data_IF_588548297997
#
_entry.id   IF_588548297997
#
_cell.length_a   1.000
_cell.length_b   1.000
_cell.length_c   1.000
_cell.angle_alpha   90.00
_cell.angle_beta   90.00
_cell.angle_gamma   90.00
#
_symmetry.space_group_name_H-M   'P 1'
#
loop_
_entity.id
_entity.type
_entity.pdbx_description
1 polymer ?
#
# COMPACT_ATOMS: atom_id res chain seq x y z
N UNK A 1 40.99 27.72 -9.70
CA UNK A 1 39.91 27.82 -10.38
C UNK A 1 39.41 26.38 -10.87
N UNK A 2 40.26 25.77 -10.96
CA UNK A 2 40.24 24.37 -11.62
C UNK A 2 39.67 23.67 -10.66
N UNK A 3 39.97 23.72 -9.07
CA UNK A 3 39.46 23.17 -7.95
C UNK A 3 37.64 22.94 -8.03
N UNK A 4 37.50 24.51 -8.16
CA UNK A 4 35.68 24.92 -8.16
C UNK A 4 35.00 23.89 -9.68
N UNK A 5 35.25 23.86 -10.77
CA UNK A 5 35.16 23.34 -11.82
C UNK A 5 35.09 21.38 -11.47
N UNK A 6 35.93 21.40 -11.26
CA UNK A 6 36.11 19.81 -10.97
C UNK A 6 34.90 19.25 -9.69
N UNK A 7 34.82 20.15 -8.64
CA UNK A 7 33.68 19.38 -7.82
C UNK A 7 32.50 20.17 -8.17
N UNK A 8 32.07 20.87 -9.18
CA UNK A 8 30.92 21.00 -9.81
C UNK A 8 30.45 20.01 -10.82
N UNK A 9 31.22 19.23 -11.48
CA UNK A 9 31.05 18.72 -12.08
C UNK A 9 31.26 17.17 -11.55
N UNK A 10 31.68 16.57 -10.70
CA UNK A 10 31.22 15.34 -9.82
C UNK A 10 29.87 15.68 -8.50
N UNK A 11 29.72 16.53 -8.45
CA UNK A 11 28.07 16.87 -7.96
C UNK A 11 27.37 16.61 -8.80
N UNK A 12 27.56 17.24 -9.86
CA UNK A 12 26.56 16.76 -11.10
C UNK A 12 26.25 15.67 -11.63
N UNK A 13 27.58 15.00 -12.07
CA UNK A 13 27.72 13.31 -11.98
C UNK A 13 27.27 12.63 -11.08
N UNK A 14 27.27 12.72 -9.88
CA UNK A 14 26.76 12.17 -8.41
C UNK A 14 25.57 11.89 -8.61
N UNK A 15 24.50 13.73 -8.69
CA UNK A 15 23.16 13.50 -8.68
C UNK A 15 22.69 13.63 -10.09
N UNK A 16 23.10 13.17 -11.19
CA UNK A 16 22.52 12.34 -12.04
C UNK A 16 22.59 10.42 -11.65
N UNK A 17 23.80 9.92 -11.25
CA UNK A 17 23.53 8.86 -10.96
C UNK A 17 22.61 8.61 -10.06
N UNK A 18 22.58 9.52 -8.46
CA UNK A 18 21.35 9.10 -7.83
C UNK A 18 19.50 9.22 -8.46
N UNK A 19 19.53 10.15 -9.26
CA UNK A 19 18.49 10.25 -10.03
C UNK A 19 17.95 9.12 -10.85
N UNK A 20 19.09 8.48 -11.24
CA UNK A 20 19.14 7.26 -12.34
C UNK A 20 18.90 5.75 -11.17
N UNK A 21 19.00 6.52 -9.83
CA UNK A 21 19.33 4.99 -9.45
C UNK A 21 17.87 4.74 -8.52
N UNK A 22 17.68 5.98 -7.72
CA UNK A 22 16.60 6.42 -7.26
C UNK A 22 15.03 5.98 -8.24
N UNK A 23 15.17 6.46 -9.43
CA UNK A 23 13.85 5.61 -10.75
C UNK A 23 13.59 4.27 -10.68
N UNK A 24 14.95 3.45 -10.95
CA UNK A 24 14.72 2.54 -10.77
C UNK A 24 14.50 1.79 -9.40
N UNK A 25 14.65 1.76 -8.40
CA UNK A 25 14.42 1.37 -7.35
C UNK A 25 12.63 1.40 -7.20
N UNK A 26 12.05 2.69 -7.59
CA UNK A 26 11.14 3.57 -7.60
C UNK A 26 9.72 2.49 -8.55
N UNK A 27 10.27 1.66 -9.84
CA UNK A 27 9.67 0.82 -10.49
C UNK A 27 9.93 -0.66 -9.74
N UNK A 28 10.80 -0.99 -9.58
CA UNK A 28 11.04 -2.00 -8.95
C UNK A 28 9.81 -2.46 -7.81
N UNK A 29 9.66 -1.33 -7.09
CA UNK A 29 8.08 -1.69 -5.64
C UNK A 29 7.00 -1.92 -6.52
N UNK A 30 6.52 -0.59 -7.31
CA UNK A 30 5.45 -0.67 -7.93
C UNK A 30 5.06 -1.97 -8.96
N UNK A 31 6.06 -2.82 -9.42
CA UNK A 31 6.09 -4.15 -10.44
C UNK A 31 5.28 -5.56 -9.11
N UNK A 32 6.16 -4.91 -8.00
CA UNK A 32 6.27 -6.52 -7.14
C UNK A 32 4.97 -6.43 -6.40
N UNK A 33 4.35 -4.84 -6.40
CA UNK A 33 2.56 -4.62 -5.76
C UNK A 33 1.84 -5.40 -6.62
N UNK A 34 2.03 -4.78 -8.01
CA UNK A 34 0.89 -5.12 -8.94
C UNK A 34 1.08 -6.90 -8.64
N UNK A 35 2.28 -7.49 -9.05
CA UNK A 35 2.09 -8.58 -9.14
C UNK A 35 1.57 -9.45 -7.86
N UNK A 36 1.51 -9.09 -6.73
CA UNK A 36 1.01 -9.34 -5.67
C UNK A 36 -0.74 -9.19 -5.39
N UNK A 37 -1.10 -7.85 -6.22
CA UNK A 37 -2.51 -7.47 -6.36
C UNK A 37 -3.08 -8.64 -7.26
N UNK A 38 -2.45 -8.98 -8.76
CA UNK A 38 -2.56 -9.97 -9.86
C UNK A 38 -3.15 -11.23 -8.74
N UNK A 39 -2.20 -11.67 -7.65
CA UNK A 39 -2.67 -12.73 -6.70
C UNK A 39 -3.51 -12.88 -6.06
N UNK A 40 -3.91 -11.77 -5.26
CA UNK A 40 -5.17 -11.46 -4.21
C UNK A 40 -6.32 -11.29 -5.71
N UNK A 41 -6.20 -10.79 -6.99
CA UNK A 41 -7.61 -10.85 -7.36
C UNK A 41 -7.71 -12.21 -7.63
N UNK A 42 -6.48 -12.99 -8.32
CA UNK A 42 -7.00 -14.32 -8.47
C UNK A 42 -7.52 -15.59 -7.51
N UNK A 43 -7.17 -15.26 -5.95
CA UNK A 43 -7.62 -16.25 -5.05
C UNK A 43 -9.16 -15.61 -4.40
N UNK A 44 -9.26 -13.83 -4.55
CA UNK A 44 -9.92 -13.83 -3.31
C UNK A 44 -11.88 -12.98 -3.98
N UNK A 45 -11.08 -12.08 -5.52
CA UNK A 45 -12.62 -11.07 -5.60
C UNK A 45 -12.75 -11.48 -7.26
N UNK A 46 -14.05 -11.50 -7.66
CA UNK A 46 -14.44 -11.69 -8.77
C UNK A 46 -14.48 -10.09 -9.50
N UNK A 47 -13.41 -9.90 -10.40
CA UNK A 47 -12.99 -9.13 -11.76
C UNK A 47 -13.37 -7.82 -11.17
N UNK A 48 -12.48 -6.93 -11.24
CA UNK A 48 -13.03 -5.21 -11.58
C UNK A 48 -13.16 -5.07 -12.91
N UNK A 49 -14.34 -4.07 -13.06
CA UNK A 49 -15.13 -3.44 -14.25
C UNK A 49 -14.73 -2.75 -14.91
N UNK A 50 -13.92 -2.15 -14.44
CA UNK A 50 -13.19 -0.96 -15.26
C UNK A 50 -11.70 -0.28 -15.20
N UNK A 51 -10.88 -0.09 -15.47
CA UNK A 51 -9.27 0.42 -15.45
C UNK A 51 -9.59 1.45 -14.14
N UNK A 52 -10.53 2.42 -14.13
CA UNK A 52 -10.42 3.31 -13.34
C UNK A 52 -10.70 2.94 -11.57
N UNK A 53 -11.90 1.57 -11.50
CA UNK A 53 -11.69 0.94 -10.48
C UNK A 53 -10.47 0.18 -10.11
N UNK A 54 -10.11 -0.51 -11.26
CA UNK A 54 -8.54 -1.09 -11.23
C UNK A 54 -7.88 -0.88 -10.29
N UNK A 55 -7.46 0.74 -10.85
CA UNK A 55 -6.37 1.52 -10.53
C UNK A 55 -6.73 2.08 -8.87
N UNK A 56 -7.73 2.09 -8.39
CA UNK A 56 -8.37 2.78 -7.10
C UNK A 56 -8.30 1.60 -5.95
N UNK A 57 -8.62 0.66 -6.58
CA UNK A 57 -8.53 -0.68 -5.72
C UNK A 57 -6.70 -1.21 -5.18
N UNK A 58 -5.72 -0.97 -6.45
CA UNK A 58 -4.54 -1.11 -6.30
C UNK A 58 -4.02 -0.21 -5.23
N UNK A 59 -4.63 1.31 -5.35
CA UNK A 59 -4.09 1.98 -4.10
C UNK A 59 -4.45 1.43 -2.71
N UNK A 60 -5.66 1.27 -3.03
CA UNK A 60 -6.50 0.96 -1.33
C UNK A 60 -5.45 -0.41 -1.18
N UNK A 61 -5.11 -0.70 -1.84
CA UNK A 61 -4.56 -2.43 -1.70
C UNK A 61 -2.97 -1.80 -1.14
N UNK A 62 -1.86 -1.33 -1.87
CA UNK A 62 -0.85 -0.55 -1.05
C UNK A 62 -0.80 -0.35 0.21
N UNK A 63 -1.95 0.76 0.47
CA UNK A 63 -1.65 1.52 1.51
C UNK A 63 -2.18 -0.05 2.49
N UNK A 64 -3.02 -0.79 2.94
CA UNK A 64 -3.32 -1.41 3.29
C UNK A 64 -2.43 -2.65 3.57
N UNK A 65 -1.68 -2.92 2.24
CA UNK A 65 0.22 -3.74 2.61
C UNK A 65 0.97 -3.45 3.54
N UNK A 66 1.49 -1.52 3.28
CA UNK A 66 2.01 -0.94 4.28
C UNK A 66 1.41 -1.10 5.42
N UNK A 67 0.26 -0.99 5.83
CA UNK A 67 -0.61 -1.16 7.24
C UNK A 67 0.09 -2.62 7.75
N UNK A 68 -0.20 -3.42 6.94
CA UNK A 68 0.12 -4.94 7.31
C UNK A 68 1.51 -4.99 7.50
N UNK A 69 2.29 -4.19 7.12
CA UNK A 69 3.66 -4.61 7.37
C UNK A 69 3.90 -4.02 8.85
N UNK A 70 3.38 -2.83 9.40
CA UNK A 70 3.91 -1.84 9.79
C UNK A 70 2.97 -2.90 11.71
N UNK A 71 1.78 -3.14 10.99
CA UNK A 71 1.40 -4.48 12.28
C UNK A 71 1.96 -5.49 12.66
N UNK A 72 2.76 -6.36 11.28
CA UNK A 72 3.26 -7.43 11.76
C UNK A 72 4.68 -7.27 12.44
N UNK A 73 5.56 -5.73 12.40
CA UNK A 73 6.37 -5.37 12.95
C UNK A 73 6.48 -5.17 14.76
N UNK A 74 5.28 -4.91 14.56
CA UNK A 74 4.56 -4.84 16.04
C UNK A 74 4.00 -5.42 17.28
N UNK A 75 3.51 -6.10 15.72
CA UNK A 75 2.81 -7.81 16.51
C UNK A 75 3.27 -9.49 16.05
N UNK A 76 4.32 -9.80 16.42
CA UNK A 76 5.19 -10.85 16.06
C UNK A 76 4.47 -11.97 16.00
N UNK A 77 3.33 -12.06 16.93
CA UNK A 77 2.66 -13.26 17.22
C UNK A 77 1.26 -13.84 16.42
N UNK A 78 1.19 -12.07 15.46
CA UNK A 78 0.39 -12.36 14.72
C UNK A 78 0.64 -12.84 13.35
N UNK A 79 -0.04 -13.05 12.01
CA UNK A 79 0.26 -13.08 10.64
C UNK A 79 -0.86 -11.63 10.55
N UNK A 80 0.32 -10.47 9.84
CA UNK A 80 -0.10 -10.05 8.77
C UNK A 80 0.12 -10.11 7.41
N UNK A 81 -0.88 -9.76 6.33
CA UNK A 81 -0.41 -9.72 4.86
C UNK A 81 -1.68 -9.42 3.59
N UNK A 82 -1.97 -10.52 3.20
CA UNK A 82 -3.42 -10.39 2.25
C UNK A 82 -4.20 -11.23 2.95
N UNK A 83 -5.28 -10.86 2.64
CA UNK A 83 -6.81 -11.17 3.15
C UNK A 83 -7.92 -11.04 1.77
N UNK A 84 -9.26 -11.44 2.20
CA UNK A 84 -9.81 -10.73 1.14
C UNK A 84 -10.73 -9.49 1.08
N UNK A 85 -9.74 -8.85 2.17
CA UNK A 85 -10.33 -7.18 2.39
C UNK A 85 -9.62 -6.41 2.16
N UNK A 86 -8.50 -6.73 1.61
CA UNK A 86 -7.14 -6.10 1.25
C UNK A 86 -7.11 -4.92 0.24
N UNK A 87 -8.16 -4.99 -0.54
CA UNK A 87 -8.85 -3.73 -1.51
C UNK A 87 -9.75 -3.17 -1.11
N UNK A 88 -10.42 -2.85 0.74
CA UNK A 88 -11.11 -2.32 1.00
C UNK A 88 -10.78 -1.28 2.36
N UNK A 89 -11.36 0.01 1.96
CA UNK A 89 -11.34 0.83 3.26
C UNK A 89 -11.55 0.57 4.48
N UNK A 90 -11.65 1.23 5.65
CA UNK A 90 -11.96 0.78 6.82
C UNK A 90 -13.38 1.02 6.47
N UNK A 91 -14.27 2.20 6.54
CA UNK A 91 -15.61 2.34 6.27
C UNK A 91 -16.59 1.31 4.84
N UNK A 92 -15.64 0.86 4.17
CA UNK A 92 -16.51 -0.16 3.61
C UNK A 92 -16.02 -1.52 4.33
N UNK A 93 -15.48 -1.73 4.83
CA UNK A 93 -15.41 -2.76 5.64
C UNK A 93 -16.12 -2.93 7.25
N UNK A 94 -16.49 -1.69 7.37
CA UNK A 94 -17.38 -1.53 8.53
C UNK A 94 -19.22 -1.44 7.81
N UNK A 95 -19.13 -1.24 6.81
CA UNK A 95 -20.56 -1.19 6.29
C UNK A 95 -20.86 -2.75 6.06
N UNK A 96 -19.86 -3.72 5.33
CA UNK A 96 -20.18 -4.89 4.59
C UNK A 96 -20.13 -5.67 6.17
N UNK A 97 -19.35 -5.57 7.54
CA UNK A 97 -19.43 -5.69 8.51
C UNK A 97 -20.67 -5.77 9.53
N UNK A 98 -21.72 -4.97 8.73
CA UNK A 98 -22.95 -4.52 9.88
C UNK A 98 -23.02 -4.00 11.04
N UNK A 99 -21.83 -3.48 11.47
CA UNK A 99 -22.05 -3.04 12.50
C UNK A 99 -22.89 -1.62 12.44
N UNK A 100 -23.98 -2.06 13.31
CA UNK A 100 -24.86 -0.41 13.21
C UNK A 100 -24.62 0.31 14.17
N UNK A 101 -24.85 1.40 14.53
CA UNK A 101 -24.41 2.47 15.36
C UNK A 101 -25.74 1.87 16.47
N UNK A 102 -26.85 1.26 16.22
CA UNK A 102 -27.76 0.84 17.11
C UNK A 102 -27.32 -0.40 17.91
N UNK A 103 -26.18 -1.35 17.62
CA UNK A 103 -25.33 -2.69 18.90
C UNK A 103 -24.42 -1.70 19.83
N UNK A 104 -23.87 -0.03 19.38
CA UNK A 104 -22.92 0.78 20.00
C UNK A 104 -23.81 1.28 20.99
N UNK A 105 -25.16 1.76 21.02
CA UNK A 105 -25.83 2.23 21.81
C UNK A 105 -26.45 0.80 22.87
N UNK A 106 -26.60 0.26 22.22
CA UNK A 106 -27.17 -1.04 23.05
C UNK A 106 -26.02 -1.41 23.69
N UNK A 107 -24.92 -1.90 23.82
CA UNK A 107 -23.60 -2.24 24.78
C UNK A 107 -23.40 -1.08 25.53
N UNK A 108 -23.51 0.30 25.29
CA UNK A 108 -23.40 1.20 26.27
C UNK A 108 -24.59 1.78 27.32
N UNK A 109 -26.45 0.89 26.77
CA UNK A 109 -27.14 0.76 27.86
C UNK A 109 -27.26 -0.01 28.94
N UNK A 110 -26.40 -1.02 28.69
CA UNK A 110 -25.75 -2.01 29.57
C UNK A 110 -24.95 -1.58 30.65
N UNK A 111 -24.41 -1.16 30.43
CA UNK A 111 -23.13 -0.53 31.92
C UNK A 111 -23.60 0.92 32.57
#
# INVERSE_FOLDING_TARGET
>A
QMTKIITSVIIISTGLLIATYMSALCQSGDLALESKFEGFINEYTPVYTTDAEYDYRLGVFAENMKIAEELQESNPMAKFGVTPFSDRTPEEMEQMMGFSQEFQDALDQEQ
#
